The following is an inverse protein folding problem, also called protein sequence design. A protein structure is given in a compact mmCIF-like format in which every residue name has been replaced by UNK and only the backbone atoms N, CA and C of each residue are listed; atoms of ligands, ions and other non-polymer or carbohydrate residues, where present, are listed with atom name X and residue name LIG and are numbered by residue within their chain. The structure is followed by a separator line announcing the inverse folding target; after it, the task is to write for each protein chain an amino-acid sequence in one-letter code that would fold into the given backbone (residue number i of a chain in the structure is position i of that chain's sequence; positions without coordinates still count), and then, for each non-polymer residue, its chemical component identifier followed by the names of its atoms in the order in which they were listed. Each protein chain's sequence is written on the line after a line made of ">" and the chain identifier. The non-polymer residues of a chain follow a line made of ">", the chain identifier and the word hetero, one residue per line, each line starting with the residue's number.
data_IF_658936289449
#
_entry.id   IF_658936289449
#
_cell.length_a   1.000
_cell.length_b   1.000
_cell.length_c   1.000
_cell.angle_alpha   90.00
_cell.angle_beta   90.00
_cell.angle_gamma   90.00
#
_symmetry.space_group_name_H-M   'P 1'
#
loop_
_entity.id
_entity.type
_entity.pdbx_description
1 polymer ?
#
# COMPACT_ATOMS: atom_id res chain seq x y z
N UNK A 1 39.27 10.57 -9.23
CA UNK A 1 37.66 11.11 -9.85
C UNK A 1 37.16 12.38 -9.41
N UNK A 2 37.26 13.29 -10.14
CA UNK A 2 36.24 14.78 -9.48
C UNK A 2 34.93 14.43 -9.71
N UNK A 3 34.17 13.65 -9.16
CA UNK A 3 32.13 13.65 -8.88
C UNK A 3 31.79 14.77 -9.23
N UNK A 4 31.23 15.28 -10.55
CA UNK A 4 30.48 16.02 -10.65
C UNK A 4 29.44 15.41 -10.23
N UNK A 5 28.36 16.54 -9.65
CA UNK A 5 26.90 16.44 -9.45
C UNK A 5 26.31 16.74 -10.74
N UNK A 6 25.77 15.77 -11.79
CA UNK A 6 24.71 15.53 -12.51
C UNK A 6 23.39 15.29 -11.98
N UNK A 7 22.86 16.85 -12.40
CA UNK A 7 20.83 17.27 -11.83
C UNK A 7 20.41 17.35 -13.36
N UNK A 8 20.15 16.12 -13.58
CA UNK A 8 18.69 15.81 -14.56
C UNK A 8 17.01 16.21 -14.41
N UNK A 9 16.65 17.32 -14.54
CA UNK A 9 15.17 17.28 -14.46
C UNK A 9 14.60 17.32 -15.66
N UNK A 10 13.68 16.14 -15.38
CA UNK A 10 12.91 15.47 -16.94
C UNK A 10 11.38 16.30 -16.86
N UNK A 11 10.99 16.41 -17.65
CA UNK A 11 9.35 16.74 -17.29
C UNK A 11 8.49 15.07 -16.88
N UNK A 12 8.14 14.82 -16.12
CA UNK A 12 7.82 14.06 -15.35
C UNK A 12 6.67 13.32 -16.41
N UNK A 13 5.60 13.57 -17.08
CA UNK A 13 4.29 13.43 -17.08
C UNK A 13 4.69 12.29 -18.47
N UNK A 14 6.09 12.27 -18.79
CA UNK A 14 6.37 11.39 -19.89
C UNK A 14 7.64 10.39 -19.87
N UNK A 15 8.21 10.17 -19.23
CA UNK A 15 9.01 9.34 -19.17
C UNK A 15 8.76 7.97 -17.79
N UNK A 16 9.14 6.92 -18.18
CA UNK A 16 9.01 5.80 -17.13
C UNK A 16 10.58 5.55 -17.34
N UNK A 17 11.40 4.66 -15.81
CA UNK A 17 12.42 4.32 -16.05
C UNK A 17 12.48 2.94 -16.75
N UNK A 18 13.16 2.24 -17.64
CA UNK A 18 13.13 1.43 -17.73
C UNK A 18 13.16 -0.04 -17.00
N UNK A 19 12.44 -0.94 -16.93
CA UNK A 19 12.91 -2.11 -16.32
C UNK A 19 13.79 -3.04 -16.31
N UNK A 20 14.24 -2.63 -17.35
CA UNK A 20 16.17 -3.41 -18.10
C UNK A 20 17.37 -3.11 -17.83
N UNK A 21 17.01 -1.56 -16.74
CA UNK A 21 18.44 -1.08 -16.54
C UNK A 21 18.89 -1.64 -15.13
N UNK A 22 19.97 -2.26 -15.39
CA UNK A 22 20.95 -2.70 -14.34
C UNK A 22 20.80 -2.06 -13.12
N UNK A 23 20.32 -3.09 -12.04
CA UNK A 23 20.29 -2.77 -10.74
C UNK A 23 21.33 -3.32 -9.59
N UNK A 24 21.33 -2.36 -8.64
CA UNK A 24 22.24 -2.95 -7.11
C UNK A 24 20.96 -3.23 -6.16
N UNK A 25 21.05 -4.33 -5.62
CA UNK A 25 20.21 -4.57 -5.13
C UNK A 25 21.03 -4.98 -3.88
N UNK A 26 20.46 -4.19 -2.01
CA UNK A 26 20.79 -4.31 -1.04
C UNK A 26 20.90 -5.59 -0.56
N UNK A 27 19.97 -6.61 -1.14
CA UNK A 27 19.38 -8.16 -0.35
C UNK A 27 19.51 -8.71 -1.75
N UNK A 28 20.29 -9.85 -2.07
CA UNK A 28 20.79 -10.05 -3.32
C UNK A 28 19.49 -11.12 -3.42
N UNK A 29 18.51 -11.62 -2.65
CA UNK A 29 17.74 -12.25 -2.47
C UNK A 29 15.85 -11.67 -2.99
N UNK A 30 16.22 -10.28 -2.64
CA UNK A 30 14.30 -9.49 -3.36
C UNK A 30 14.89 -8.75 -4.11
N UNK A 31 13.54 -9.11 -5.08
CA UNK A 31 13.58 -8.27 -6.59
C UNK A 31 12.25 -6.87 -6.12
N UNK A 32 12.43 -5.37 -6.01
CA UNK A 32 11.86 -4.57 -5.88
C UNK A 32 11.28 -4.45 -7.02
N UNK A 33 10.01 -4.27 -7.85
CA UNK A 33 9.90 -4.60 -9.02
C UNK A 33 8.63 -3.48 -9.20
N UNK A 34 8.84 -2.04 -9.92
CA UNK A 34 7.55 -1.31 -9.55
C UNK A 34 6.69 -1.49 -11.24
N UNK A 35 5.64 -1.51 -10.60
CA UNK A 35 4.93 -2.10 -11.62
C UNK A 35 4.12 -0.87 -12.29
N UNK A 36 4.25 0.05 -11.48
CA UNK A 36 3.59 1.54 -12.24
C UNK A 36 4.62 2.23 -11.55
N UNK A 37 4.37 3.76 -12.05
CA UNK A 37 4.76 4.85 -11.89
C UNK A 37 3.99 6.27 -11.96
N UNK A 38 3.90 7.00 -11.08
CA UNK A 38 2.57 8.37 -10.98
C UNK A 38 1.46 7.22 -10.18
N UNK A 39 0.34 8.40 -9.89
CA UNK A 39 -0.48 7.90 -9.69
C UNK A 39 -1.94 8.33 -9.57
N UNK A 40 -3.09 7.73 -9.87
CA UNK A 40 -4.48 8.32 -10.17
C UNK A 40 -5.31 9.21 -8.85
N UNK A 41 -4.86 8.90 -8.48
CA UNK A 41 -5.30 9.66 -6.65
C UNK A 41 -5.53 10.90 -6.82
N UNK A 42 -6.33 11.60 -6.07
CA UNK A 42 -6.38 13.13 -5.84
C UNK A 42 -6.17 13.39 -4.58
N UNK A 43 -5.77 13.10 -3.79
CA UNK A 43 -5.95 12.64 -2.27
C UNK A 43 -4.95 14.28 -1.45
N UNK A 44 -6.24 15.19 -0.96
CA UNK A 44 -5.70 16.39 -0.45
C UNK A 44 -4.78 16.56 0.41
N UNK A 45 -3.96 15.79 1.07
CA UNK A 45 -2.95 15.85 1.52
C UNK A 45 -1.78 15.33 1.09
N UNK A 46 -1.98 14.41 -0.67
CA UNK A 46 -0.66 14.11 -0.85
C UNK A 46 -0.01 14.64 -2.14
N UNK A 47 0.98 14.78 -1.69
CA UNK A 47 1.73 15.67 -3.34
C UNK A 47 2.25 14.48 -4.31
N UNK A 48 2.16 13.30 -4.15
CA UNK A 48 3.11 12.46 -4.90
C UNK A 48 2.66 12.57 -6.76
N UNK A 49 1.28 13.24 -6.75
CA UNK A 49 1.00 13.81 -8.18
C UNK A 49 1.72 14.94 -8.43
N UNK A 50 2.13 15.69 -7.94
CA UNK A 50 3.12 16.50 -8.27
C UNK A 50 4.02 16.48 -8.66
N UNK A 51 4.76 14.91 -7.95
CA UNK A 51 6.32 14.78 -7.66
C UNK A 51 6.30 13.83 -8.91
N UNK A 52 5.70 13.33 -9.40
CA UNK A 52 5.77 11.56 -10.09
C UNK A 52 4.63 11.78 -11.24
N UNK A 53 3.72 12.61 -11.67
CA UNK A 53 3.23 13.07 -12.50
C UNK A 53 1.57 11.53 -12.63
N UNK A 54 0.99 11.48 -13.43
CA UNK A 54 -0.18 10.46 -13.43
C UNK A 54 0.68 9.16 -13.86
N UNK A 55 -0.34 8.59 -13.13
CA UNK A 55 -0.43 6.86 -13.57
C UNK A 55 0.19 6.30 -14.75
N UNK A 56 1.51 5.77 -15.57
CA UNK A 56 1.74 5.00 -16.30
C UNK A 56 1.98 3.61 -15.62
N UNK A 57 1.37 2.66 -15.87
CA UNK A 57 1.45 1.72 -15.78
C UNK A 57 2.93 0.89 -16.71
N UNK A 58 3.29 -0.22 -16.58
CA UNK A 58 4.04 -1.19 -17.13
C UNK A 58 3.52 -2.34 -17.33
N UNK A 59 4.21 -2.79 -18.52
CA UNK A 59 3.22 -3.86 -19.68
C UNK A 59 3.55 -5.34 -18.80
N UNK A 60 2.34 -6.19 -18.74
CA UNK A 60 2.86 -6.96 -18.03
C UNK A 60 4.07 -7.84 -18.71
N UNK A 61 3.76 -7.91 -20.29
CA UNK A 61 5.23 -8.93 -20.48
C UNK A 61 6.46 -8.13 -20.09
N UNK A 62 6.79 -6.63 -19.83
CA UNK A 62 8.06 -5.90 -19.05
C UNK A 62 8.03 -6.34 -17.46
N UNK A 63 6.84 -6.43 -17.16
CA UNK A 63 7.24 -7.06 -15.55
C UNK A 63 8.03 -8.51 -15.61
N UNK A 64 6.79 -9.67 -16.37
CA UNK A 64 7.09 -10.73 -16.28
C UNK A 64 8.84 -10.81 -16.72
N UNK A 65 9.26 -10.50 -17.68
CA UNK A 65 10.06 -10.68 -18.25
C UNK A 65 11.68 -10.12 -17.22
N UNK A 66 11.15 -9.36 -16.31
CA UNK A 66 11.81 -8.53 -15.55
C UNK A 66 12.00 -9.49 -14.01
N UNK A 67 10.84 -10.63 -13.76
CA UNK A 67 10.86 -11.82 -12.51
C UNK A 67 11.88 -12.76 -13.37
N UNK A 68 11.68 -13.50 -14.99
CA UNK A 68 12.41 -14.17 -15.27
C UNK A 68 13.93 -13.67 -15.04
N UNK A 69 14.28 -12.31 -15.35
CA UNK A 69 15.83 -12.16 -15.65
C UNK A 69 16.21 -12.38 -14.06
N UNK A 70 15.28 -11.01 -13.13
CA UNK A 70 15.86 -11.21 -11.52
C UNK A 70 16.02 -12.79 -10.65
N UNK A 71 14.85 -13.57 -11.46
CA UNK A 71 15.16 -15.41 -10.55
C UNK A 71 15.74 -15.80 -11.68
N UNK A 72 16.73 -15.46 -12.50
CA UNK A 72 17.79 -16.16 -13.03
C UNK A 72 19.26 -15.90 -12.29
N UNK A 73 18.74 -14.27 -11.90
CA UNK A 73 19.95 -13.53 -10.80
C UNK A 73 20.11 -14.39 -9.01
N UNK A 74 19.49 -15.63 -8.74
CA UNK A 74 18.99 -16.22 -7.25
C UNK A 74 17.86 -14.80 -6.55
N UNK A 75 16.95 -14.54 -7.22
CA UNK A 75 15.79 -13.50 -6.27
C UNK A 75 14.71 -14.61 -6.18
N UNK A 76 14.88 -14.40 -5.21
CA UNK A 76 13.41 -15.69 -4.43
C UNK A 76 12.19 -15.04 -3.91
N UNK A 77 12.12 -13.29 -3.69
CA UNK A 77 11.36 -12.51 -3.17
C UNK A 77 11.13 -11.22 -3.78
N UNK A 78 10.16 -11.60 -4.56
CA UNK A 78 9.69 -10.11 -5.64
C UNK A 78 8.51 -9.37 -4.88
N UNK A 79 8.57 -7.89 -4.45
CA UNK A 79 8.11 -7.04 -4.07
C UNK A 79 7.27 -6.19 -5.63
N UNK A 80 5.99 -6.22 -5.35
CA UNK A 80 5.32 -5.27 -6.83
C UNK A 80 4.89 -4.06 -6.32
N UNK A 81 5.68 -3.07 -6.41
CA UNK A 81 5.32 -2.10 -5.81
C UNK A 81 4.93 -0.89 -7.09
N UNK A 82 3.92 0.31 -5.95
CA UNK A 82 3.21 1.27 -6.83
C UNK A 82 3.07 2.45 -5.68
N UNK A 83 3.20 3.45 -6.41
CA UNK A 83 2.41 4.48 -5.44
C UNK A 83 0.69 4.37 -4.47
N UNK A 84 0.39 3.37 -5.58
CA UNK A 84 -1.19 2.54 -5.41
C UNK A 84 -1.06 1.42 -6.41
N UNK A 85 -0.78 -0.14 -5.91
CA UNK A 85 -0.48 -0.74 -7.07
C UNK A 85 -2.29 -1.38 -7.14
N UNK A 86 -3.14 -1.10 -6.60
CA UNK A 86 -4.52 -1.27 -6.80
C UNK A 86 -4.86 -0.33 -8.31
N UNK A 87 -4.19 0.71 -9.34
CA UNK A 87 -4.26 1.20 -9.86
C UNK A 87 -3.99 0.90 -11.01
N UNK A 88 -2.74 -0.56 -10.62
CA UNK A 88 -2.40 -0.88 -12.04
C UNK A 88 -3.41 -1.21 -12.82
N UNK A 89 -2.93 -1.02 -14.45
CA UNK A 89 -3.40 -1.79 -15.55
C UNK A 89 -4.30 -0.48 -16.10
N UNK A 90 -5.01 0.45 -14.82
CA UNK A 90 -6.36 1.31 -15.37
C UNK A 90 -5.81 2.48 -16.90
N UNK A 91 -6.85 2.00 -17.77
CA UNK A 91 -6.77 2.51 -18.86
C UNK A 91 -5.68 1.97 -19.99
N UNK A 92 -5.48 0.45 -19.37
CA UNK A 92 -4.46 -0.19 -20.30
C UNK A 92 -5.10 -1.66 -20.85
N UNK A 93 -6.28 -1.82 -20.36
CA UNK A 93 -6.86 -3.06 -20.56
C UNK A 93 -6.49 -4.23 -19.96
N UNK A 94 -5.73 -3.94 -18.15
CA UNK A 94 -5.41 -4.83 -17.71
C UNK A 94 -5.37 -4.86 -16.25
N UNK A 95 -5.26 -5.61 -15.33
CA UNK A 95 -5.63 -5.31 -13.97
C UNK A 95 -4.32 -5.94 -12.84
N UNK A 96 -4.31 -5.44 -11.48
CA UNK A 96 -3.38 -5.74 -10.64
C UNK A 96 -4.03 -7.40 -10.47
N UNK A 97 -5.00 -7.92 -10.21
CA UNK A 97 -4.82 -9.32 -10.15
C UNK A 97 -4.56 -10.29 -11.31
N UNK A 98 -4.91 -9.75 -12.68
CA UNK A 98 -4.19 -10.68 -13.81
C UNK A 98 -2.56 -10.63 -14.07
N UNK A 99 -1.91 -9.38 -14.08
CA UNK A 99 -0.41 -9.00 -13.40
C UNK A 99 -0.24 -10.32 -12.11
N UNK A 100 -0.41 -10.23 -11.57
CA UNK A 100 -0.22 -10.91 -10.50
C UNK A 100 -0.36 -12.53 -10.58
N UNK A 101 -1.74 -13.08 -11.30
CA UNK A 101 -1.84 -14.11 -12.13
C UNK A 101 -0.65 -14.74 -12.93
N UNK A 102 -0.37 -13.72 -13.57
CA UNK A 102 1.33 -13.71 -14.87
C UNK A 102 2.17 -14.02 -14.64
N UNK A 103 2.81 -13.02 -13.21
CA UNK A 103 3.81 -13.70 -12.31
C UNK A 103 4.04 -14.65 -11.85
N UNK A 104 3.06 -15.07 -11.20
CA UNK A 104 2.48 -16.40 -10.51
C UNK A 104 2.88 -18.03 -11.60
N UNK A 105 2.50 -17.68 -12.88
CA UNK A 105 2.22 -18.01 -13.95
C UNK A 105 4.23 -18.85 -14.18
N UNK A 106 4.92 -17.44 -14.12
CA UNK A 106 6.61 -17.95 -14.18
C UNK A 106 7.28 -19.24 -13.14
N UNK A 107 7.91 -20.07 -13.88
CA UNK A 107 8.15 -21.20 -13.28
C UNK A 107 9.32 -21.01 -12.44
N UNK A 108 9.31 -21.61 -11.57
CA UNK A 108 10.11 -21.36 -10.29
C UNK A 108 10.01 -21.15 -8.49
N UNK A 109 10.36 -21.17 -7.51
CA UNK A 109 10.54 -21.41 -6.29
C UNK A 109 10.51 -19.82 -6.18
N UNK A 110 9.78 -19.11 -5.39
CA UNK A 110 9.82 -17.49 -4.92
C UNK A 110 8.44 -16.97 -4.38
N UNK A 111 8.24 -16.38 -3.85
CA UNK A 111 6.98 -15.51 -2.89
C UNK A 111 6.78 -14.04 -3.94
N UNK A 112 5.81 -13.30 -4.03
CA UNK A 112 5.45 -12.32 -4.08
C UNK A 112 4.88 -11.62 -3.61
N UNK A 113 5.09 -10.71 -3.00
CA UNK A 113 4.85 -9.51 -1.80
C UNK A 113 3.99 -8.04 -2.65
N UNK A 114 2.78 -8.02 -2.80
CA UNK A 114 2.00 -7.15 -3.39
C UNK A 114 2.26 -5.56 -2.46
N UNK A 115 2.27 -4.64 -3.24
CA UNK A 115 2.24 -3.20 -2.31
C UNK A 115 0.91 -2.77 -1.94
N UNK A 116 0.92 -1.21 -1.34
CA UNK A 116 -0.14 -0.96 -0.76
C UNK A 116 -1.43 -0.93 -2.29
N UNK A 117 -2.02 -0.80 -1.93
CA UNK A 117 -3.54 -0.34 -2.67
C UNK A 117 -4.97 0.09 -1.81
N UNK A 118 -5.17 1.13 -2.65
CA UNK A 118 -6.59 1.54 -1.86
C UNK A 118 -7.60 0.71 -1.50
N UNK A 119 -8.58 0.89 -0.46
CA UNK A 119 -9.72 0.29 -0.41
C UNK A 119 -10.74 0.28 -1.83
N UNK A 120 -10.75 1.60 -2.24
CA UNK A 120 -12.15 1.74 -3.40
C UNK A 120 -11.16 1.30 -4.68
N UNK A 121 -9.82 1.07 -4.89
CA UNK A 121 -9.43 -0.12 -6.14
C UNK A 121 -9.38 -1.47 -5.60
N UNK A 122 -9.11 -1.70 -4.79
CA UNK A 122 -9.00 -3.13 -3.90
C UNK A 122 -10.86 -3.63 -4.51
N UNK A 123 -11.03 -2.98 -4.14
CA UNK A 123 -13.22 -3.22 -3.99
C UNK A 123 -13.17 -3.48 -5.55
N UNK A 124 -13.27 -2.31 -6.17
CA UNK A 124 -13.25 -2.82 -7.44
C UNK A 124 -12.73 -4.30 -8.27
N UNK A 125 -11.52 -4.91 -7.97
CA UNK A 125 -11.57 -6.27 -8.58
C UNK A 125 -11.50 -7.21 -7.48
N UNK A 126 -12.48 -6.78 -6.22
CA UNK A 126 -12.15 -7.84 -5.11
C UNK A 126 -12.02 -9.18 -5.41
N UNK A 127 -13.00 -9.54 -6.00
CA UNK A 127 -13.32 -11.22 -6.44
C UNK A 127 -12.33 -12.06 -7.33
N UNK A 128 -12.02 -11.08 -8.21
CA UNK A 128 -10.63 -11.52 -9.09
C UNK A 128 -9.14 -11.34 -8.22
N UNK A 129 -9.06 -10.05 -7.30
CA UNK A 129 -8.05 -9.76 -6.35
C UNK A 129 -7.73 -11.35 -5.70
N UNK A 130 -8.77 -11.52 -4.81
CA UNK A 130 -9.00 -12.76 -3.72
C UNK A 130 -8.26 -14.42 -4.57
N UNK A 131 -9.36 -14.21 -6.02
CA UNK A 131 -8.69 -15.71 -6.69
C UNK A 131 -7.08 -15.33 -6.82
N UNK A 132 -6.48 -14.34 -7.06
CA UNK A 132 -5.09 -14.40 -7.47
C UNK A 132 -4.16 -14.40 -6.42
N UNK A 133 -4.91 -13.97 -5.17
CA UNK A 133 -4.11 -14.65 -3.83
C UNK A 133 -4.01 -16.32 -3.53
N UNK A 134 -5.17 -16.44 -4.08
CA UNK A 134 -5.10 -17.90 -3.44
C UNK A 134 -3.71 -18.87 -3.99
N UNK A 135 -2.93 -18.31 -5.21
CA UNK A 135 -1.61 -18.75 -5.54
C UNK A 135 -0.87 -18.84 -3.97
N UNK A 136 0.02 -20.47 -4.26
CA UNK A 136 1.17 -20.42 -2.90
C UNK A 136 2.57 -19.51 -3.22
N UNK A 137 2.48 -18.82 -3.97
CA UNK A 137 3.56 -17.98 -4.52
C UNK A 137 2.90 -16.57 -3.88
N UNK A 138 1.75 -15.82 -4.04
CA UNK A 138 1.42 -14.92 -3.18
C UNK A 138 1.32 -14.78 -1.59
N UNK A 139 2.18 -13.80 -0.81
CA UNK A 139 2.09 -14.07 0.67
C UNK A 139 0.53 -13.74 0.99
N UNK A 140 0.33 -14.02 2.41
CA UNK A 140 -1.23 -13.82 2.72
C UNK A 140 -0.83 -12.42 3.45
N UNK A 141 -0.77 -11.67 2.64
CA UNK A 141 -0.63 -9.93 3.56
C UNK A 141 -0.82 -9.05 2.24
N UNK A 142 -2.00 -8.13 2.94
CA UNK A 142 -2.42 -7.14 2.22
C UNK A 142 -2.08 -6.11 2.58
N UNK A 143 -1.89 -4.69 2.20
CA UNK A 143 -1.85 -3.53 2.60
C UNK A 143 -3.40 -2.51 2.63
N UNK A 144 -3.82 -1.94 2.95
CA UNK A 144 -4.67 -1.33 3.02
C UNK A 144 -5.30 -0.15 3.56
N UNK A 145 -4.58 0.93 3.38
CA UNK A 145 -4.96 2.32 3.76
C UNK A 145 -6.06 2.98 4.13
N UNK A 146 -6.48 3.40 5.40
CA UNK A 146 -8.10 3.41 5.32
C UNK A 146 -7.89 5.01 5.91
N UNK A 147 -6.74 5.55 5.98
CA UNK A 147 -6.82 6.89 6.84
C UNK A 147 -7.30 7.25 7.76
N UNK A 148 -8.84 7.15 7.59
CA UNK A 148 -9.55 7.25 8.86
C UNK A 148 -10.72 6.80 8.94
N UNK A 149 -11.49 6.40 10.22
CA UNK A 149 -12.85 6.07 10.37
C UNK A 149 -14.30 6.44 9.87
N UNK A 150 -13.95 7.67 9.79
CA UNK A 150 -15.52 8.91 9.88
C UNK A 150 -15.43 8.86 8.57
N UNK A 151 -16.15 8.52 7.61
CA UNK A 151 -16.72 9.05 6.06
C UNK A 151 -16.69 10.63 5.85
N UNK A 152 -16.78 11.56 6.64
CA UNK A 152 -16.94 13.01 6.44
C UNK A 152 -15.08 13.47 5.99
N UNK A 153 -14.15 12.50 7.21
CA UNK A 153 -12.86 13.00 7.02
C UNK A 153 -12.17 12.38 5.84
N UNK A 154 -12.84 11.04 5.49
CA UNK A 154 -12.45 10.47 3.96
C UNK A 154 -12.46 11.53 2.53
N UNK A 155 -14.10 12.04 3.18
CA UNK A 155 -13.96 13.04 1.99
C UNK A 155 -13.75 14.11 1.32
N UNK A 156 -12.95 14.82 3.06
CA UNK A 156 -12.11 15.86 2.63
C UNK A 156 -11.09 15.69 2.32
N UNK A 157 -10.63 14.24 3.11
CA UNK A 157 -9.15 13.75 2.53
C UNK A 157 -9.29 13.08 0.58
N UNK A 158 -10.31 13.22 0.14
CA UNK A 158 -10.67 12.99 -1.60
C UNK A 158 -10.42 11.33 -1.70
N UNK A 159 -10.79 10.57 -0.45
CA UNK A 159 -10.55 8.78 -0.54
C UNK A 159 -12.20 8.69 -0.71
N UNK A 160 -12.45 7.91 -2.17
CA UNK A 160 -13.97 7.61 -2.86
C UNK A 160 -14.19 6.55 -2.18
N UNK A 161 -14.09 6.04 -1.04
CA UNK A 161 -14.45 4.99 -0.40
C UNK A 161 -14.88 5.43 1.20
N UNK A 162 -16.02 4.91 1.76
CA UNK A 162 -16.17 4.93 3.01
C UNK A 162 -15.53 3.64 4.01
N UNK A 163 -15.65 3.65 5.34
CA UNK A 163 -15.17 3.13 6.32
C UNK A 163 -15.97 1.69 5.74
N UNK A 164 -17.21 1.62 5.62
CA UNK A 164 -17.75 0.60 5.30
C UNK A 164 -17.17 -0.23 4.35
N UNK A 165 -17.21 0.42 3.23
CA UNK A 165 -16.45 -0.24 2.18
C UNK A 165 -15.12 -0.53 2.63
N UNK A 166 -13.66 -0.29 3.17
CA UNK A 166 -13.07 -0.82 4.00
C UNK A 166 -13.48 -1.96 4.50
N UNK A 167 -14.02 -2.15 5.61
CA UNK A 167 -14.49 -3.02 6.08
C UNK A 167 -14.77 -3.97 5.40
N UNK A 168 -15.67 -3.76 4.33
CA UNK A 168 -16.10 -5.26 3.45
C UNK A 168 -14.64 -5.51 2.55
N UNK A 169 -13.75 -5.15 2.21
CA UNK A 169 -12.35 -5.79 1.79
C UNK A 169 -11.79 -6.35 2.45
N UNK A 170 -11.88 -6.15 4.20
CA UNK A 170 -10.97 -6.58 5.20
C UNK A 170 -11.56 -8.39 5.41
N UNK A 171 -12.76 -7.80 5.45
CA UNK A 171 -13.71 -9.14 5.65
C UNK A 171 -13.76 -9.93 4.42
N UNK A 172 -13.46 -9.67 3.44
CA UNK A 172 -13.51 -10.57 2.13
C UNK A 172 -12.12 -11.15 2.07
N UNK A 173 -10.99 -10.68 2.67
CA UNK A 173 -10.31 -11.20 2.95
C UNK A 173 -9.74 -11.95 3.68
N UNK A 174 -10.27 -12.10 4.81
CA UNK A 174 -10.21 -12.64 6.25
C UNK A 174 -10.90 -13.82 6.31
N UNK A 175 -12.22 -13.71 5.15
CA UNK A 175 -13.07 -14.98 5.28
C UNK A 175 -12.12 -15.70 3.88
N UNK A 176 -11.36 -15.60 3.49
CA UNK A 176 -10.47 -16.26 2.22
C UNK A 176 -9.23 -16.97 2.51
N UNK A 177 -8.97 -15.87 3.25
CA UNK A 177 -7.82 -16.34 4.04
C UNK A 177 -7.57 -15.58 5.66
N UNK A 178 -8.12 -16.62 6.41
CA UNK A 178 -7.94 -16.80 8.06
C UNK A 178 -6.76 -16.35 8.30
N UNK A 179 -5.30 -16.48 8.10
CA UNK A 179 -3.95 -16.25 8.55
C UNK A 179 -3.76 -15.21 7.72
N UNK A 180 -4.89 -14.04 6.86
CA UNK A 180 -4.21 -12.88 6.43
C UNK A 180 -3.12 -12.19 7.50
N UNK A 181 -2.41 -11.85 7.57
CA UNK A 181 -2.03 -10.68 7.49
C UNK A 181 -2.18 -9.38 7.38
N UNK A 182 -2.91 -7.98 7.66
CA UNK A 182 -3.79 -7.23 7.25
C UNK A 182 -2.92 -5.90 7.27
N UNK A 183 -2.43 -5.17 7.16
CA UNK A 183 -2.06 -3.62 7.23
C UNK A 183 -2.95 -2.54 7.34
N UNK A 184 -2.58 -1.71 7.85
CA UNK A 184 -3.54 -0.13 7.15
C UNK A 184 -2.85 1.17 7.89
N UNK A 185 -3.30 2.19 7.39
CA UNK A 185 -2.64 3.39 7.44
C UNK A 185 -3.24 4.57 8.23
N UNK A 186 -2.96 5.51 9.62
CA UNK A 186 -4.06 6.50 9.59
C UNK A 186 -3.09 7.88 10.06
N UNK A 187 -4.06 8.41 9.51
CA UNK A 187 -3.68 9.89 9.56
C UNK A 187 -4.33 10.71 10.64
N UNK A 188 -3.96 10.58 11.83
CA UNK A 188 -4.30 11.70 13.06
C UNK A 188 -4.05 13.33 12.70
N UNK A 189 -5.20 13.89 13.08
CA UNK A 189 -5.37 15.32 12.88
C UNK A 189 -5.46 16.15 11.68
N UNK A 190 -6.28 15.21 11.15
CA UNK A 190 -6.38 16.02 9.30
C UNK A 190 -7.22 17.01 9.82
N UNK A 191 -7.11 18.21 8.69
CA UNK A 191 -7.82 19.16 9.12
C UNK A 191 -9.53 18.97 9.11
N UNK A 192 -10.34 19.09 9.97
CA UNK A 192 -11.68 19.01 10.46
C UNK A 192 -11.90 17.81 10.73
N UNK A 193 -11.05 16.88 11.06
CA UNK A 193 -11.26 15.83 12.01
C UNK A 193 -11.62 16.30 14.11
N UNK A 194 -12.29 16.63 14.14
CA UNK A 194 -13.36 16.63 15.34
C UNK A 194 -12.89 15.48 16.47
N UNK A 195 -13.29 15.31 17.36
CA UNK A 195 -13.20 14.40 18.69
C UNK A 195 -14.59 13.07 18.24
N UNK A 196 -15.34 13.62 17.61
CA UNK A 196 -16.34 12.41 17.28
C UNK A 196 -15.68 11.85 16.31
N UNK A 197 -15.26 12.13 15.19
CA UNK A 197 -14.29 11.74 13.60
C UNK A 197 -12.94 10.54 14.19
N UNK A 198 -12.60 11.33 15.51
CA UNK A 198 -11.19 10.17 15.97
C UNK A 198 -11.75 9.03 16.77
N UNK A 199 -13.04 8.88 17.45
CA UNK A 199 -13.73 8.12 17.92
C UNK A 199 -14.16 7.34 16.84
N UNK A 200 -14.66 7.50 16.23
CA UNK A 200 -14.91 6.43 14.89
C UNK A 200 -13.96 5.60 14.49
N UNK A 201 -12.66 6.43 14.26
CA UNK A 201 -11.26 6.03 13.69
C UNK A 201 -10.75 4.70 14.63
N UNK A 202 -11.41 5.38 16.22
CA UNK A 202 -10.66 4.07 17.22
C UNK A 202 -11.53 2.70 17.29
N UNK A 203 -12.58 3.14 17.57
CA UNK A 203 -13.99 1.98 16.95
C UNK A 203 -13.93 1.43 15.65
N UNK A 204 -13.54 1.90 14.51
CA UNK A 204 -13.16 1.36 13.18
C UNK A 204 -11.91 0.03 13.82
N UNK A 205 -10.81 0.61 14.32
CA UNK A 205 -9.96 -0.17 14.41
C UNK A 205 -9.69 -1.24 15.61
N UNK A 206 -11.08 -0.80 16.69
CA UNK A 206 -10.97 -2.18 17.52
C UNK A 206 -11.99 -2.73 17.17
N UNK A 207 -12.76 -2.60 16.00
CA UNK A 207 -13.97 -3.44 15.13
C UNK A 207 -13.15 -4.81 14.49
N UNK A 208 -12.37 -3.97 13.59
CA UNK A 208 -11.32 -4.39 12.60
C UNK A 208 -10.51 -5.68 13.31
N UNK A 209 -9.47 -5.28 14.26
CA UNK A 209 -8.80 -6.29 15.05
C UNK A 209 -7.03 -6.13 13.54
N UNK A 210 -6.71 -5.38 13.06
CA UNK A 210 -5.62 -5.20 12.31
C UNK A 210 -4.49 -6.17 13.23
N UNK A 211 -3.08 -6.24 11.97
CA UNK A 211 -2.26 -7.08 12.55
C UNK A 211 -1.31 -5.64 12.68
N UNK A 212 -1.32 -4.91 11.52
CA UNK A 212 -0.62 -3.82 11.51
C UNK A 212 -1.22 -2.19 10.89
N UNK A 213 -1.08 -1.50 12.16
CA UNK A 213 -1.67 -0.28 12.05
C UNK A 213 -0.25 0.85 11.87
N UNK A 214 -0.29 1.87 10.89
CA UNK A 214 1.18 2.74 10.93
C UNK A 214 0.19 4.15 11.13
N UNK A 215 0.15 4.56 12.23
CA UNK A 215 -0.23 5.99 12.82
C UNK A 215 0.95 6.88 12.45
N UNK A 216 0.18 7.70 11.75
CA UNK A 216 0.98 9.18 10.90
C UNK A 216 -0.03 10.33 11.99
N UNK A 217 1.14 10.94 12.02
CA UNK A 217 0.36 12.52 12.46
C UNK A 217 0.20 13.32 11.22
N UNK A 218 -0.86 13.93 11.09
CA UNK A 218 -0.52 15.01 9.91
C UNK A 218 0.19 15.64 9.65
N UNK A 219 0.80 15.97 8.41
CA UNK A 219 1.55 17.01 8.29
C UNK A 219 1.38 18.18 6.70
N UNK A 220 0.95 19.11 7.10
CA UNK A 220 0.70 20.06 5.92
C UNK A 220 1.71 20.32 4.69
N UNK A 221 1.33 19.41 3.61
CA UNK A 221 2.41 19.26 2.64
C UNK A 221 2.33 20.71 1.44
N UNK A 222 3.15 21.40 1.71
CA UNK A 222 3.37 22.25 0.62
C UNK A 222 2.87 21.74 -1.00
N UNK A 223 1.88 23.32 -1.13
CA UNK A 223 0.88 22.88 -2.84
C UNK A 223 0.32 22.03 -2.52
N UNK A 224 -0.17 21.40 -1.78
CA UNK A 224 -1.26 19.93 -1.25
C UNK A 224 -2.60 21.54 -0.80
N UNK A 225 -3.99 20.70 -1.32
CA UNK A 225 -5.11 21.15 -0.61
C UNK A 225 -5.55 21.33 0.62
N UNK A 226 -4.61 20.09 1.18
CA UNK A 226 -4.86 20.16 2.76
C UNK A 226 -4.05 21.53 3.54
N UNK A 227 -3.09 21.71 2.76
CA UNK A 227 -2.64 22.35 3.33
C UNK A 227 -2.73 23.99 3.35
N UNK A 228 -3.86 24.17 2.46
CA UNK A 228 -4.82 25.22 2.56
C UNK A 228 -6.40 25.61 3.75
N UNK A 229 -6.81 24.01 3.98
CA UNK A 229 -7.65 24.09 4.90
C UNK A 229 -7.46 24.89 6.50
N UNK A 230 -9.09 25.46 6.78
CA UNK A 230 -8.61 26.28 7.66
C UNK A 230 -9.13 25.58 8.78
N UNK A 231 -9.42 24.42 8.99
CA UNK A 231 -10.05 24.05 10.08
C UNK A 231 -9.18 23.14 10.61
N UNK A 232 -7.61 23.33 10.99
CA UNK A 232 -6.38 22.45 11.58
C UNK A 232 -6.62 22.40 12.56
N UNK A 233 -6.36 21.17 12.98
CA UNK A 233 -6.73 20.45 14.59
C UNK A 233 -5.06 20.91 15.01
N UNK A 234 -5.16 21.39 16.57
CA UNK A 234 -4.31 21.98 17.25
C UNK A 234 -3.05 20.55 16.87
N UNK A 235 -1.53 21.10 17.25
CA UNK A 235 -0.48 20.02 17.10
C UNK A 235 -0.65 19.29 18.69
N UNK A 236 -0.35 20.07 20.17
CA UNK A 236 -1.35 18.87 20.86
C UNK A 236 -2.04 18.33 21.08
N UNK A 237 -3.08 18.16 20.13
CA UNK A 237 -4.42 17.19 20.35
C UNK A 237 -3.86 15.90 19.05
N UNK A 238 -3.54 16.21 18.03
CA UNK A 238 -2.54 15.42 17.15
C UNK A 238 -1.87 14.35 18.18
N UNK A 239 -0.70 15.27 18.65
CA UNK A 239 0.27 14.59 19.83
C UNK A 239 -1.08 13.36 20.65
N UNK A 240 -2.02 14.25 21.31
CA UNK A 240 -2.59 13.44 21.76
C UNK A 240 -3.47 11.80 21.38
N UNK A 241 -4.10 12.61 20.10
CA UNK A 241 -4.97 11.57 18.97
C UNK A 241 -4.02 9.88 18.92
N UNK A 242 -2.74 10.90 18.12
CA UNK A 242 -1.65 9.70 18.27
C UNK A 242 -1.28 8.83 18.73
N UNK A 243 -1.06 9.10 20.01
CA UNK A 243 -0.62 8.51 21.28
C UNK A 243 -1.54 7.27 21.33
N UNK A 244 -2.71 7.81 21.18
CA UNK A 244 -4.16 6.89 22.07
C UNK A 244 -4.17 5.45 20.83
N UNK A 245 -4.57 5.98 19.70
CA UNK A 245 -4.30 5.25 18.60
C UNK A 245 -2.91 4.31 18.30
N UNK A 246 -2.08 4.89 18.77
CA UNK A 246 -0.66 3.83 18.76
C UNK A 246 -0.80 2.96 19.89
N UNK A 247 -1.22 3.45 21.00
CA UNK A 247 -1.28 2.48 22.23
C UNK A 247 -2.73 1.42 22.00
N UNK A 248 -3.78 2.01 21.22
CA UNK A 248 -4.60 0.57 21.49
C UNK A 248 -3.98 -0.22 19.82
N UNK A 249 -3.55 0.12 18.71
CA UNK A 249 -2.82 -0.62 17.72
C UNK A 249 -1.60 -1.69 18.26
N UNK A 250 -0.84 -0.90 19.24
CA UNK A 250 -0.22 -2.21 19.66
C UNK A 250 -1.01 -3.21 20.39
N UNK A 251 -1.91 -2.59 21.40
CA UNK A 251 -2.87 -3.93 22.05
C UNK A 251 -3.53 -5.01 21.19
N UNK A 252 -3.64 -4.54 20.36
CA UNK A 252 -4.35 -4.89 19.00
C UNK A 252 -3.33 -6.08 18.13
N UNK A 253 -2.17 -5.80 18.33
CA UNK A 253 -1.31 -6.18 17.45
C UNK A 253 -0.77 -7.12 18.46
N UNK A 254 -0.57 -7.45 19.82
CA UNK A 254 0.14 -8.05 20.71
C UNK A 254 -0.91 -8.95 21.00
N UNK A 255 -1.81 -8.85 20.63
CA UNK A 255 -3.15 -9.94 20.54
C UNK A 255 -3.16 -11.26 19.61
N UNK A 256 -3.17 -10.58 18.13
CA UNK A 256 -3.06 -10.95 17.19
C UNK A 256 -1.70 -12.11 16.94
N UNK A 257 -0.44 -11.17 17.71
CA UNK A 257 0.72 -11.69 17.53
C UNK A 257 0.51 -12.75 18.21
N UNK A 258 0.04 -13.08 19.49
CA UNK A 258 -0.26 -14.34 19.91
C UNK A 258 -1.41 -15.41 19.71
N UNK A 259 -1.80 -15.10 18.92
CA UNK A 259 -2.48 -16.15 17.91
C UNK A 259 -1.45 -17.29 16.96
N UNK A 260 -0.53 -16.68 17.21
CA UNK A 260 1.01 -17.30 16.32
C UNK A 260 1.99 -17.96 16.90
N UNK A 261 1.24 -18.40 18.52
CA UNK A 261 2.40 -18.69 19.19
C UNK A 261 2.18 -20.35 18.93
N UNK A 262 3.32 -21.02 18.69
CA UNK A 262 2.59 -22.46 18.62
C UNK A 262 2.71 -22.91 16.71
N UNK A 263 2.72 -21.84 16.25
CA UNK A 263 2.37 -21.88 14.91
C UNK A 263 3.94 -22.81 13.58
N UNK A 264 3.91 -23.12 13.08
CA UNK A 264 4.64 -24.25 12.25
C UNK A 264 4.73 -23.60 10.64
N UNK A 265 5.81 -23.19 10.62
CA UNK A 265 5.62 -22.72 8.72
C UNK A 265 7.46 -22.83 8.01
N UNK A 266 7.04 -22.75 6.89
CA UNK A 266 8.42 -22.37 6.03
C UNK A 266 8.27 -20.73 5.87
N UNK A 267 10.21 -20.38 6.09
CA UNK A 267 10.30 -19.81 6.23
C UNK A 267 11.55 -19.45 4.85
N UNK A 268 11.43 -18.32 4.32
CA UNK A 268 12.29 -17.54 3.61
C UNK A 268 13.11 -16.63 4.63
N UNK A 269 14.75 -17.03 4.49
CA UNK A 269 15.89 -16.69 5.24
C UNK A 269 16.31 -15.61 4.30
N UNK A 270 16.06 -13.99 4.38
CA UNK A 270 16.99 -13.29 3.80
C UNK A 270 18.31 -13.06 4.67
N UNK A 271 19.33 -13.86 3.52
CA UNK A 271 20.79 -14.27 4.49
C UNK A 271 21.22 -13.22 5.13
#
# INVERSE_FOLDING_TARGET
>A
MKGGKVVALENADKAKPSLSLPRVRVNPVVGVIPISYGCLGSCTYCCVVLARGRLRSYSVGEIVERVKADLAEGVREFWLTAQDTGCYGRGAGTSLAELIEAVCAVDGDFKVRVGMMTPNMALSILESLIKAYKSEKVFKFVHLPVQSGDDHVLEKMRRFYTAADFKRVVNAFKAAFPEMTIATDIICGFPGEDEKAFEKTLRLIEEVKLDVVNVSKFFARPRTPAAAMKDAVPPTEIKRRSAILSSLAMKIALKRNREWVGWEGRWFMDG
#
